data_IF_444454332733
#
_entry.id   IF_444454332733
#
_cell.length_a   1.000
_cell.length_b   1.000
_cell.length_c   1.000
_cell.angle_alpha   90.00
_cell.angle_beta   90.00
_cell.angle_gamma   90.00
#
_symmetry.space_group_name_H-M   'P 1'
#
loop_
_entity.id
_entity.type
_entity.pdbx_description
1 polymer ?
#
# COMPACT_ATOMS: atom_id res chain seq x y z
N UNK A 1 -15.28 -2.44 32.53
CA UNK A 1 -16.12 -3.20 31.77
C UNK A 1 -15.11 -3.36 30.60
N UNK A 2 -14.48 -5.08 31.27
CA UNK A 2 -13.15 -5.22 30.15
C UNK A 2 -13.97 -5.90 29.17
N UNK A 3 -13.77 -5.65 28.00
CA UNK A 3 -14.19 -6.76 26.32
C UNK A 3 -12.98 -7.61 26.40
N UNK A 4 -13.47 -8.81 27.38
CA UNK A 4 -12.50 -10.31 26.37
C UNK A 4 -12.58 -10.34 25.15
N UNK A 5 -12.07 -9.88 24.07
CA UNK A 5 -12.08 -10.18 22.82
C UNK A 5 -12.09 -11.53 22.86
N UNK A 6 -12.38 -12.54 22.42
CA UNK A 6 -12.32 -13.42 22.05
C UNK A 6 -10.58 -13.77 20.72
N UNK A 7 -10.47 -15.07 21.26
CA UNK A 7 -8.74 -15.09 20.76
C UNK A 7 -9.36 -15.95 19.09
N UNK A 8 -8.93 -15.30 18.00
CA UNK A 8 -9.38 -15.28 16.57
C UNK A 8 -8.14 -15.25 15.78
N UNK A 9 -8.02 -16.41 15.12
CA UNK A 9 -6.67 -16.58 14.38
C UNK A 9 -7.06 -16.44 12.71
N UNK A 10 -6.57 -15.93 12.04
CA UNK A 10 -6.81 -15.97 10.51
C UNK A 10 -5.89 -16.20 9.76
N UNK A 11 -5.84 -17.26 8.91
CA UNK A 11 -5.18 -17.92 7.77
C UNK A 11 -5.30 -17.29 6.86
N UNK A 12 -4.05 -16.91 5.94
CA UNK A 12 -4.11 -16.32 4.27
C UNK A 12 -3.16 -17.12 4.12
N UNK A 13 -3.54 -17.76 2.71
CA UNK A 13 -2.55 -18.42 1.78
C UNK A 13 -2.44 -17.89 0.22
N UNK A 14 -1.01 -17.57 0.20
CA UNK A 14 -0.81 -17.11 -0.95
C UNK A 14 -0.52 -18.30 -2.05
N UNK A 15 -1.13 -18.09 -3.52
CA UNK A 15 -1.07 -19.11 -4.83
C UNK A 15 -0.38 -18.08 -6.10
N UNK A 16 0.30 -19.09 -6.29
CA UNK A 16 1.47 -18.43 -7.67
C UNK A 16 0.39 -19.52 -8.84
N UNK A 17 -0.27 -19.36 -9.43
CA UNK A 17 -0.85 -20.17 -10.35
C UNK A 17 -0.13 -20.29 -11.20
N UNK A 18 0.24 -21.37 -11.75
CA UNK A 18 1.23 -22.07 -13.29
C UNK A 18 0.08 -22.16 -14.24
N UNK A 19 0.30 -22.28 -16.16
CA UNK A 19 -0.34 -21.84 -16.51
C UNK A 19 -1.39 -23.45 -16.79
N UNK A 20 -2.37 -22.74 -17.02
CA UNK A 20 -3.93 -23.74 -17.33
C UNK A 20 -4.26 -23.99 -15.48
N UNK A 21 -3.78 -23.44 -14.58
CA UNK A 21 -4.48 -23.50 -13.37
C UNK A 21 -5.87 -22.72 -13.30
N UNK A 22 -6.78 -22.56 -12.45
CA UNK A 22 -7.83 -22.46 -12.24
C UNK A 22 -8.18 -22.19 -10.65
N UNK A 23 -8.39 -21.04 -9.99
CA UNK A 23 -8.96 -20.76 -8.69
C UNK A 23 -10.29 -20.23 -8.40
N UNK A 24 -11.00 -21.48 -7.83
CA UNK A 24 -12.55 -20.42 -8.08
C UNK A 24 -12.94 -19.46 -7.38
N UNK A 25 -12.26 -18.88 -6.15
CA UNK A 25 -12.27 -17.63 -5.85
C UNK A 25 -11.20 -16.90 -7.22
N UNK A 26 -10.45 -16.64 -7.60
CA UNK A 26 -9.88 -15.54 -8.78
C UNK A 26 -10.58 -15.85 -9.90
N UNK A 27 -11.86 -16.15 -9.94
CA UNK A 27 -13.07 -15.91 -11.39
C UNK A 27 -13.56 -14.88 -11.65
N UNK A 28 -12.96 -14.02 -12.79
CA UNK A 28 -12.85 -12.99 -13.47
C UNK A 28 -12.11 -11.85 -12.80
N UNK A 29 -11.27 -12.28 -12.38
CA UNK A 29 -9.68 -11.80 -11.91
C UNK A 29 -8.64 -11.49 -13.19
N UNK A 30 -8.45 -10.21 -13.51
CA UNK A 30 -7.17 -10.42 -14.22
C UNK A 30 -5.85 -10.62 -13.79
N UNK A 31 -5.55 -12.07 -13.42
CA UNK A 31 -4.68 -12.59 -12.60
C UNK A 31 -3.22 -12.24 -13.92
N UNK A 32 -3.06 -12.18 -14.86
CA UNK A 32 -2.33 -11.83 -15.99
C UNK A 32 -1.41 -10.59 -16.08
N UNK A 33 -2.90 -9.62 -15.51
CA UNK A 33 -2.16 -7.73 -15.67
C UNK A 33 -1.11 -7.78 -14.49
N UNK A 34 -0.49 -6.86 -14.30
CA UNK A 34 0.67 -6.85 -13.08
C UNK A 34 -0.47 -5.79 -12.27
N UNK A 35 -0.81 -4.41 -13.22
CA UNK A 35 -1.36 -3.62 -12.91
C UNK A 35 -2.55 -3.84 -12.19
N UNK A 36 -3.62 -4.67 -12.33
CA UNK A 36 -4.37 -4.90 -11.58
C UNK A 36 -4.21 -5.15 -10.05
N UNK A 37 -3.27 -5.91 -9.52
CA UNK A 37 -2.39 -5.84 -8.32
C UNK A 37 -2.64 -5.10 -7.57
N UNK A 38 -3.27 -5.29 -6.17
CA UNK A 38 -3.48 -3.59 -5.31
C UNK A 38 -2.12 -4.07 -4.76
N UNK A 39 -1.13 -2.67 -4.80
CA UNK A 39 0.58 -2.66 -4.32
C UNK A 39 0.35 -2.38 -2.58
N UNK A 40 0.63 -3.63 -1.64
CA UNK A 40 0.76 -3.72 -0.28
C UNK A 40 2.42 -3.59 -0.10
N UNK A 41 2.62 -3.28 1.15
CA UNK A 41 4.04 -3.03 1.71
C UNK A 41 3.91 -4.36 2.55
N UNK A 42 5.12 -4.25 3.30
CA UNK A 42 5.81 -5.18 4.53
C UNK A 42 5.80 -4.48 5.66
N UNK A 43 4.90 -3.22 5.60
CA UNK A 43 4.36 -2.46 7.03
C UNK A 43 4.91 -0.85 6.89
N UNK A 44 3.69 -0.10 7.94
CA UNK A 44 4.18 1.32 7.13
C UNK A 44 5.36 1.74 7.90
N UNK A 45 6.45 1.30 9.09
CA UNK A 45 7.47 2.14 8.96
C UNK A 45 8.85 1.34 8.09
N UNK A 46 8.46 0.56 7.00
CA UNK A 46 9.50 -0.19 6.68
C UNK A 46 8.99 -0.32 4.97
N UNK A 47 7.42 0.08 4.73
CA UNK A 47 6.97 0.48 3.51
C UNK A 47 7.70 1.32 2.44
N UNK A 48 8.38 0.91 1.55
CA UNK A 48 8.63 1.89 0.41
C UNK A 48 8.02 2.65 -0.27
N UNK A 49 6.71 2.53 -0.58
CA UNK A 49 6.08 3.40 -1.21
C UNK A 49 5.56 4.79 -1.08
N UNK A 50 5.74 5.48 -1.78
CA UNK A 50 5.74 6.84 -1.70
C UNK A 50 4.30 7.62 -1.43
N UNK A 51 3.77 6.98 -2.03
CA UNK A 51 2.31 7.22 -2.86
C UNK A 51 1.29 6.31 -1.97
N UNK A 52 1.32 6.24 -0.46
CA UNK A 52 0.55 5.43 0.74
C UNK A 52 -0.83 6.26 1.54
N UNK A 53 -1.72 6.63 0.74
CA UNK A 53 -3.12 7.32 1.42
C UNK A 53 -3.12 6.40 2.20
N UNK A 54 -2.72 4.93 2.85
CA UNK A 54 -3.50 3.76 4.00
C UNK A 54 -1.94 3.53 4.78
N UNK A 55 -1.36 5.01 5.02
CA UNK A 55 0.11 4.89 5.71
C UNK A 55 -0.52 5.84 7.48
N UNK A 56 -0.02 4.41 8.22
CA UNK A 56 -0.73 4.78 9.53
C UNK A 56 0.67 5.24 10.41
N UNK A 57 2.02 5.23 9.99
CA UNK A 57 2.89 5.35 10.69
C UNK A 57 4.29 5.64 9.96
N UNK A 58 5.18 6.58 10.04
CA UNK A 58 5.90 7.24 10.05
C UNK A 58 6.71 6.23 9.44
N UNK A 59 7.47 5.99 8.38
CA UNK A 59 8.32 5.27 7.89
C UNK A 59 9.68 5.31 8.41
N UNK A 60 10.47 4.35 9.18
CA UNK A 60 11.99 4.73 10.02
C UNK A 60 13.07 4.93 9.16
N UNK A 61 13.13 4.43 8.00
CA UNK A 61 14.51 4.72 7.28
C UNK A 61 14.48 6.54 5.67
N UNK A 62 13.06 6.81 5.87
CA UNK A 62 12.35 8.12 5.48
C UNK A 62 12.41 9.22 5.99
N UNK A 63 12.65 10.28 5.42
CA UNK A 63 12.49 11.52 5.74
C UNK A 63 11.04 12.11 5.81
N UNK A 64 10.11 12.64 6.70
CA UNK A 64 9.06 12.94 6.19
C UNK A 64 8.98 14.19 5.27
N UNK A 65 8.60 14.56 4.20
CA UNK A 65 8.12 15.64 3.08
C UNK A 65 7.57 16.50 4.24
N UNK A 66 7.96 17.50 4.96
CA UNK A 66 6.34 18.77 5.78
C UNK A 66 6.54 20.02 5.09
N UNK A 67 5.53 20.49 4.60
CA UNK A 67 5.46 21.79 3.87
C UNK A 67 4.14 22.08 4.97
N UNK A 68 4.58 23.42 5.14
CA UNK A 68 3.34 24.10 5.83
C UNK A 68 1.91 24.47 5.09
N UNK A 69 2.24 24.64 3.63
CA UNK A 69 1.50 25.46 2.97
C UNK A 69 0.73 24.25 2.13
N UNK A 70 1.21 22.93 1.96
CA UNK A 70 0.67 21.84 0.90
C UNK A 70 -0.39 20.71 1.70
N UNK A 71 -1.38 20.55 1.51
CA UNK A 71 -1.95 19.66 1.53
C UNK A 71 -2.39 18.64 0.83
N UNK A 72 -1.88 17.30 1.68
CA UNK A 72 -1.95 15.85 0.71
C UNK A 72 -2.86 14.89 1.29
N UNK A 73 -3.33 14.12 0.29
CA UNK A 73 -4.01 12.83 0.66
C UNK A 73 -3.38 12.03 1.23
N UNK A 74 -1.71 11.99 0.94
CA UNK A 74 -0.62 10.74 1.43
C UNK A 74 -0.76 10.90 3.33
N UNK A 75 -0.59 10.25 3.94
CA UNK A 75 -0.15 10.50 5.25
C UNK A 75 0.99 10.57 5.48
N UNK A 76 2.19 10.82 6.35
CA UNK A 76 3.28 11.04 6.11
C UNK A 76 3.93 10.67 4.92
N UNK A 77 4.22 12.14 4.19
CA UNK A 77 5.00 11.85 2.42
C UNK A 77 6.18 11.63 2.98
N UNK A 78 7.17 10.90 2.34
CA UNK A 78 8.52 10.89 2.05
C UNK A 78 9.31 11.55 1.05
N UNK A 79 10.22 12.51 1.59
CA UNK A 79 11.40 13.11 0.61
C UNK A 79 11.69 11.41 -0.50
N UNK A 80 11.51 11.60 -1.93
CA UNK A 80 12.75 10.70 -2.60
C UNK A 80 13.98 10.98 -2.26
N UNK A 81 14.74 9.73 -1.56
CA UNK A 81 16.58 9.70 -2.06
C UNK A 81 16.94 9.80 -3.65
N UNK A 82 16.88 10.83 -3.98
CA UNK A 82 17.12 11.28 -5.42
C UNK A 82 17.32 10.72 -6.86
N UNK A 83 15.89 10.19 -6.96
CA UNK A 83 15.65 10.28 -8.60
C UNK A 83 13.94 10.23 -8.72
N UNK A 84 13.44 11.21 -9.05
CA UNK A 84 12.05 11.32 -9.91
C UNK A 84 11.25 12.39 -9.51
N UNK A 85 10.71 13.21 -10.37
CA UNK A 85 10.13 14.19 -10.02
C UNK A 85 8.75 14.00 -9.21
N UNK A 86 8.50 15.45 -8.39
CA UNK A 86 7.12 15.11 -8.03
C UNK A 86 5.93 14.74 -8.69
N UNK A 87 4.78 14.20 -8.37
CA UNK A 87 3.81 14.14 -8.83
C UNK A 87 3.32 14.82 -9.43
N UNK A 88 3.39 15.09 -10.89
CA UNK A 88 2.19 16.29 -11.53
C UNK A 88 1.33 16.34 -10.18
N UNK A 89 0.34 17.18 -10.08
CA UNK A 89 -0.56 17.50 -10.00
C UNK A 89 -1.80 16.73 -10.24
N UNK A 90 -2.63 15.84 -9.33
CA UNK A 90 -4.32 15.65 -9.29
C UNK A 90 -4.90 16.80 -10.09
N UNK A 91 -4.67 16.89 -11.62
CA UNK A 91 -5.84 17.52 -11.84
C UNK A 91 -7.56 17.33 -11.45
N UNK A 92 -7.76 17.94 -11.04
CA UNK A 92 -9.48 17.79 -10.67
C UNK A 92 -10.19 17.56 -11.58
N UNK A 93 -11.03 17.12 -12.29
CA UNK A 93 -12.46 17.01 -12.54
C UNK A 93 -13.48 16.30 -11.94
#
# INVERSE_FOLDING_TARGET
MSRTQPDVTRIGVRIIPGPGASLAHAEGMALDDPRSATPIGLGCRICERQDCAQRARPPAGGRPAVDPDRRTHVLYPVVADGLSAPPSGISGE
#
